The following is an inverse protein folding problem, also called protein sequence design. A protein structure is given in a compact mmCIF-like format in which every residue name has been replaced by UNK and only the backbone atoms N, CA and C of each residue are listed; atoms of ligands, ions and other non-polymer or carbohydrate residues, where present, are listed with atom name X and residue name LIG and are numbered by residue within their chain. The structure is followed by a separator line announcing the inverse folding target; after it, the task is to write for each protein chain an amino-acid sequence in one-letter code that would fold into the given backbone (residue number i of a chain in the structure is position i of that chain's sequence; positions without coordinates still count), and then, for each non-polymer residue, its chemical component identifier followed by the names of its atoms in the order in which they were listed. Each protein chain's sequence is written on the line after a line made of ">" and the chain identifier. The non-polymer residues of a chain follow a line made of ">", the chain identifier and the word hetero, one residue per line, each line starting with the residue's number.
data_IF_897730378375
#
_entry.id   IF_897730378375
#
_cell.length_a   1.000
_cell.length_b   1.000
_cell.length_c   1.000
_cell.angle_alpha   90.00
_cell.angle_beta   90.00
_cell.angle_gamma   90.00
#
_symmetry.space_group_name_H-M   'P 1'
#
loop_
_entity.id
_entity.type
_entity.pdbx_description
1 polymer ?
#
# COMPACT_ATOMS: atom_id res chain seq x y z
N UNK A 1 15.72 -6.44 1.02
CA UNK A 1 13.78 -6.52 1.61
C UNK A 1 14.28 -7.35 2.83
N UNK A 2 12.71 -6.63 3.60
CA UNK A 2 13.14 -6.77 4.89
C UNK A 2 11.98 -7.81 5.55
N UNK A 3 11.42 -8.77 6.18
CA UNK A 3 10.46 -9.90 6.25
C UNK A 3 9.78 -8.78 7.56
N UNK A 4 8.94 -8.90 7.70
CA UNK A 4 7.70 -8.28 9.15
C UNK A 4 6.47 -9.09 9.46
N UNK A 5 6.14 -9.81 10.36
CA UNK A 5 4.84 -10.64 10.55
C UNK A 5 3.72 -9.48 10.98
N UNK A 6 2.58 -9.75 10.16
CA UNK A 6 1.41 -9.04 10.17
C UNK A 6 0.82 -8.53 11.81
N UNK A 7 1.41 -9.18 12.81
CA UNK A 7 1.19 -8.43 14.01
C UNK A 7 2.48 -6.86 14.62
N UNK A 8 3.37 -6.96 13.73
CA UNK A 8 4.69 -5.88 14.23
C UNK A 8 3.24 -4.83 12.83
N UNK A 9 3.02 -5.06 11.86
CA UNK A 9 2.43 -3.90 11.06
C UNK A 9 1.01 -2.94 11.94
N UNK A 10 -0.04 -3.90 11.99
CA UNK A 10 -0.69 -3.94 13.31
C UNK A 10 -0.47 -2.88 14.25
N UNK A 11 0.97 -3.44 15.10
CA UNK A 11 0.98 -2.67 16.46
C UNK A 11 1.74 -1.57 15.72
N UNK A 12 2.39 -1.38 15.01
CA UNK A 12 3.42 -0.35 14.70
C UNK A 12 3.51 0.32 13.44
N UNK A 13 2.29 0.42 12.77
CA UNK A 13 2.15 0.77 11.86
C UNK A 13 2.84 1.87 11.03
N UNK A 14 2.84 2.85 11.97
CA UNK A 14 4.38 4.28 11.89
C UNK A 14 5.41 3.84 11.62
N UNK A 15 6.04 2.67 12.10
CA UNK A 15 7.52 2.23 12.14
C UNK A 15 7.34 1.44 10.60
N UNK A 16 6.40 0.87 10.29
CA UNK A 16 6.40 0.17 8.81
C UNK A 16 6.40 1.37 7.81
N UNK A 17 5.70 2.48 7.68
CA UNK A 17 5.21 3.11 6.84
C UNK A 17 7.12 3.87 7.22
N UNK A 18 7.66 4.38 8.04
CA UNK A 18 8.90 5.06 7.92
C UNK A 18 10.25 4.23 7.26
N UNK A 19 9.85 2.57 7.16
CA UNK A 19 10.74 2.04 6.34
C UNK A 19 10.92 2.30 4.96
N UNK A 20 9.26 1.87 4.80
CA UNK A 20 9.06 2.00 3.19
C UNK A 20 9.04 3.43 2.60
N UNK A 21 9.12 4.58 3.44
CA UNK A 21 9.60 5.86 2.88
C UNK A 21 10.81 6.20 3.09
N UNK A 22 11.89 5.14 3.48
CA UNK A 22 13.19 5.40 3.64
C UNK A 22 13.93 4.62 2.21
N UNK A 23 13.22 4.49 1.37
CA UNK A 23 13.12 3.02 0.19
C UNK A 23 13.56 1.80 0.44
N UNK A 24 12.83 1.42 1.72
CA UNK A 24 12.61 -0.19 1.73
C UNK A 24 11.46 -0.69 1.67
N UNK A 25 11.82 -1.89 0.51
CA UNK A 25 10.36 -2.53 -0.04
C UNK A 25 10.73 -3.91 1.62
N UNK A 26 9.63 -3.72 2.41
CA UNK A 26 8.82 -4.88 3.10
C UNK A 26 7.91 -6.12 2.90
N UNK A 27 8.38 -7.01 3.41
CA UNK A 27 7.85 -8.65 3.12
C UNK A 27 6.68 -8.49 4.31
N UNK A 28 5.24 -8.33 4.44
CA UNK A 28 4.16 -8.64 5.50
C UNK A 28 4.78 -9.99 5.93
N UNK A 29 4.67 -10.96 6.48
CA UNK A 29 4.47 -12.49 6.64
C UNK A 29 3.29 -12.38 8.08
N UNK A 30 2.72 -13.76 7.47
CA UNK A 30 1.65 -14.41 8.86
C UNK A 30 1.91 -15.69 8.52
N UNK A 31 2.35 -16.25 9.98
CA UNK A 31 2.56 -17.71 10.08
C UNK A 31 3.84 -18.55 9.03
N UNK A 32 4.75 -17.24 8.81
CA UNK A 32 5.78 -18.00 7.95
C UNK A 32 5.44 -17.53 6.06
N UNK A 33 4.37 -17.50 6.09
CA UNK A 33 3.71 -17.20 4.74
C UNK A 33 3.65 -15.88 4.46
N UNK A 34 4.72 -15.20 3.08
CA UNK A 34 3.66 -14.08 2.65
C UNK A 34 2.57 -13.59 2.27
N UNK A 35 2.23 -12.56 2.90
CA UNK A 35 1.02 -12.31 2.72
C UNK A 35 0.94 -11.01 1.39
N UNK A 36 1.57 -10.22 2.14
CA UNK A 36 2.06 -8.99 1.24
C UNK A 36 3.10 -8.51 1.06
N UNK A 37 3.05 -7.86 0.03
CA UNK A 37 4.87 -6.52 -0.21
C UNK A 37 4.74 -5.48 0.03
N UNK A 38 4.74 -4.29 0.64
CA UNK A 38 4.76 -3.36 1.21
C UNK A 38 6.26 -2.64 0.20
N UNK A 39 5.55 -2.12 -1.11
CA UNK A 39 7.13 -1.56 -2.38
C UNK A 39 7.59 -0.63 -1.26
N UNK A 40 8.65 -0.24 -1.68
CA UNK A 40 9.09 1.48 -1.07
C UNK A 40 8.61 2.24 -2.00
N UNK A 41 8.37 3.48 -1.65
CA UNK A 41 8.30 4.36 -1.80
C UNK A 41 9.14 5.08 -2.71
N UNK A 42 9.43 4.65 -4.14
CA UNK A 42 10.46 5.56 -4.85
C UNK A 42 10.17 7.02 -4.60
N UNK A 43 11.31 7.66 -4.15
CA UNK A 43 11.13 8.61 -4.00
C UNK A 43 10.72 10.16 -5.16
N UNK A 44 9.26 10.69 -4.43
CA UNK A 44 9.13 11.98 -5.45
C UNK A 44 10.02 12.55 -5.06
N UNK A 45 10.88 12.36 -4.92
CA UNK A 45 11.78 14.15 -4.53
C UNK A 45 11.69 14.95 -4.72
N UNK A 46 11.25 15.89 -3.34
CA UNK A 46 10.75 16.74 -3.59
C UNK A 46 9.68 17.93 -4.36
N UNK A 47 8.49 17.78 -3.01
CA UNK A 47 8.10 19.09 -2.29
C UNK A 47 7.34 18.69 -1.29
N UNK A 48 6.89 19.98 -0.56
CA UNK A 48 6.55 19.97 0.36
C UNK A 48 4.94 20.16 -0.55
N UNK A 49 3.90 19.13 0.91
CA UNK A 49 2.61 19.68 0.78
C UNK A 49 1.02 19.51 -0.36
N UNK A 50 2.20 19.64 -1.90
CA UNK A 50 0.96 19.23 -2.73
C UNK A 50 0.89 17.91 -3.79
N UNK A 51 1.21 17.27 -3.36
CA UNK A 51 1.34 15.81 -4.01
C UNK A 51 0.91 14.71 -3.80
N UNK A 52 -0.32 15.40 -2.64
CA UNK A 52 -0.82 14.33 -2.16
C UNK A 52 -1.94 13.32 -2.82
N UNK A 53 -2.43 14.86 -3.96
CA UNK A 53 -3.82 14.44 -4.77
C UNK A 53 -3.10 13.46 -6.05
N UNK A 54 -1.33 13.62 -6.19
CA UNK A 54 -0.88 13.09 -7.40
C UNK A 54 -0.98 12.01 -7.11
N UNK A 55 -0.48 11.47 -5.51
CA UNK A 55 -0.56 9.97 -4.99
C UNK A 55 -1.74 9.50 -4.97
N UNK A 56 -2.72 9.60 -4.31
CA UNK A 56 -3.92 9.53 -4.20
C UNK A 56 -4.67 9.09 -6.10
N UNK A 57 -4.05 10.14 -7.13
CA UNK A 57 -4.59 9.84 -8.24
C UNK A 57 -3.31 8.25 -9.03
N UNK A 58 -2.12 8.25 -8.43
CA UNK A 58 -1.29 7.07 -9.00
C UNK A 58 -2.23 6.39 -8.11
N UNK A 59 -2.23 6.16 -6.92
CA UNK A 59 -2.71 5.00 -6.12
C UNK A 59 -3.97 4.63 -6.70
N UNK A 60 -5.11 5.46 -6.92
CA UNK A 60 -6.29 4.91 -7.77
C UNK A 60 -5.82 4.37 -9.70
N UNK A 61 -5.30 4.76 -9.78
CA UNK A 61 -4.78 4.33 -11.41
C UNK A 61 -4.32 2.51 -10.99
N UNK A 62 -3.16 2.65 -10.43
CA UNK A 62 -2.86 1.01 -10.03
C UNK A 62 -3.68 -0.09 -9.37
N UNK A 63 -4.86 0.72 -8.23
CA UNK A 63 -5.85 0.23 -8.17
C UNK A 63 -6.43 -0.41 -8.92
N UNK A 64 -7.11 0.41 -10.36
CA UNK A 64 -7.83 -0.03 -10.94
C UNK A 64 -7.29 -0.85 -12.13
N UNK A 65 -5.59 -0.47 -12.20
CA UNK A 65 -4.59 -1.70 -12.74
C UNK A 65 -5.05 -2.44 -12.34
N UNK A 66 -4.89 -3.04 -10.60
CA UNK A 66 -5.39 -4.44 -10.54
C UNK A 66 -6.67 -5.25 -10.77
N UNK A 67 -7.52 -3.95 -10.93
CA UNK A 67 -8.70 -4.88 -10.31
C UNK A 67 -9.18 -5.36 -11.58
N UNK A 68 -8.58 -4.60 -13.23
CA UNK A 68 -8.70 -5.46 -14.39
C UNK A 68 -8.20 -6.06 -14.43
N UNK A 69 -6.47 -6.41 -14.60
CA UNK A 69 -5.91 -7.77 -14.47
C UNK A 69 -6.95 -8.76 -13.57
N UNK A 70 -7.55 -8.50 -12.42
CA UNK A 70 -8.26 -9.77 -11.31
C UNK A 70 -9.14 -10.00 -11.89
N UNK A 71 -9.93 -9.45 -13.22
CA UNK A 71 -10.95 -9.80 -13.68
C UNK A 71 -12.19 -9.68 -12.70
N UNK A 72 -12.33 -8.73 -11.54
CA UNK A 72 -13.19 -8.17 -10.63
C UNK A 72 -13.97 -7.60 -11.46
N UNK A 73 -15.43 -7.80 -11.62
CA UNK A 73 -16.30 -6.28 -12.08
C UNK A 73 -16.69 -5.49 -11.33
N UNK A 74 -15.94 -5.41 -10.26
CA UNK A 74 -16.18 -4.17 -8.82
C UNK A 74 -14.81 -3.05 -8.57
N UNK A 75 -15.82 -1.86 -8.48
CA UNK A 75 -14.96 -0.85 -8.80
C UNK A 75 -14.62 -0.36 -7.08
N UNK A 76 -13.14 -0.61 -6.95
CA UNK A 76 -12.35 0.24 -5.56
C UNK A 76 -13.13 0.80 -4.93
N UNK A 77 -13.93 1.75 -5.27
CA UNK A 77 -14.75 2.81 -4.63
C UNK A 77 -15.99 2.38 -4.59
N UNK A 78 -16.74 1.19 -5.02
CA UNK A 78 -17.84 0.51 -4.40
C UNK A 78 -17.54 -0.76 -3.32
N UNK A 79 -16.38 -1.02 -3.09
CA UNK A 79 -15.80 -2.14 -2.19
C UNK A 79 -14.89 -1.20 -1.19
N UNK A 80 -14.69 0.40 -1.11
CA UNK A 80 -15.02 1.16 0.30
C UNK A 80 -16.37 1.88 0.80
N UNK A 81 -17.23 1.87 -0.21
CA UNK A 81 -18.66 2.32 0.54
C UNK A 81 -19.50 0.88 1.22
N UNK A 82 -19.29 -0.02 0.16
CA UNK A 82 -19.62 -1.00 1.07
C UNK A 82 -18.74 -1.76 2.44
N UNK A 83 -17.72 -1.15 2.88
CA UNK A 83 -16.88 -1.44 4.08
C UNK A 83 -17.33 -0.50 4.98
N UNK A 84 -18.04 0.34 4.84
CA UNK A 84 -18.47 2.19 5.68
C UNK A 84 -20.22 1.82 6.03
N UNK A 85 -20.79 0.66 5.11
CA UNK A 85 -21.72 0.29 5.81
C UNK A 85 -22.03 -0.48 6.90
#
# INVERSE_FOLDING_TARGET
>A
MKMLPLTELVSRPQAVKKLTARGQTVTITEEGKALWVLKAIESVQNSDSDDKAARDEWLDAEMDRMLKEAKTGVSATQLILESRR
#
